data_IF_398968540936
#
_entry.id   IF_398968540936
#
_cell.length_a   1.000
_cell.length_b   1.000
_cell.length_c   1.000
_cell.angle_alpha   90.00
_cell.angle_beta   90.00
_cell.angle_gamma   90.00
#
_symmetry.space_group_name_H-M   'P 1'
#
loop_
_entity.id
_entity.type
_entity.pdbx_description
1 polymer ?
#
# COMPACT_ATOMS: atom_id res chain seq x y z
N UNK A 1 27.30 -11.58 -12.81
CA UNK A 1 26.46 -10.50 -13.26
C UNK A 1 25.41 -11.03 -14.18
N UNK A 2 24.23 -10.67 -14.39
CA UNK A 2 22.94 -11.10 -15.02
C UNK A 2 23.47 -11.23 -16.41
N UNK A 3 23.16 -12.01 -17.22
CA UNK A 3 23.67 -11.46 -18.73
C UNK A 3 22.95 -10.81 -19.50
N UNK A 4 23.57 -9.58 -19.86
CA UNK A 4 22.64 -8.24 -20.45
C UNK A 4 22.30 -8.38 -21.67
N UNK A 5 22.44 -9.89 -21.77
CA UNK A 5 21.17 -10.46 -23.49
C UNK A 5 20.34 -10.48 -22.89
N UNK A 6 19.77 -11.51 -21.36
CA UNK A 6 18.68 -12.03 -20.86
C UNK A 6 18.03 -10.28 -20.34
N UNK A 7 18.55 -9.88 -19.54
CA UNK A 7 17.49 -8.97 -18.83
C UNK A 7 17.11 -7.36 -20.26
N UNK A 8 17.92 -7.74 -21.72
CA UNK A 8 17.33 -6.96 -22.94
C UNK A 8 16.08 -7.91 -23.38
N UNK A 9 16.26 -8.72 -23.57
CA UNK A 9 15.13 -10.10 -23.85
C UNK A 9 13.92 -9.48 -23.01
N UNK A 10 13.98 -9.61 -21.40
CA UNK A 10 12.65 -9.39 -20.58
C UNK A 10 12.15 -7.99 -20.76
N UNK A 11 13.19 -6.51 -20.76
CA UNK A 11 12.69 -5.46 -21.10
C UNK A 11 12.30 -5.01 -22.65
N UNK A 12 12.51 -5.80 -23.49
CA UNK A 12 11.31 -5.87 -24.49
C UNK A 12 10.05 -6.10 -24.94
N UNK A 13 9.77 -6.80 -23.86
CA UNK A 13 8.66 -7.36 -23.65
C UNK A 13 7.76 -6.98 -23.15
N UNK A 14 7.97 -5.41 -21.99
CA UNK A 14 7.31 -4.19 -21.48
C UNK A 14 6.67 -3.93 -22.29
N UNK A 15 5.10 -3.90 -22.08
CA UNK A 15 4.39 -2.63 -23.06
C UNK A 15 3.77 -2.12 -22.05
N UNK A 16 4.36 -0.71 -22.72
CA UNK A 16 3.62 0.82 -21.94
C UNK A 16 2.39 0.43 -21.62
N UNK A 17 1.46 0.10 -23.14
CA UNK A 17 0.54 -0.12 -22.81
C UNK A 17 -0.31 -0.66 -21.86
N UNK A 18 0.10 -1.57 -21.63
CA UNK A 18 -0.43 -2.90 -20.57
C UNK A 18 -0.35 -2.42 -19.31
N UNK A 19 0.48 -1.73 -18.98
CA UNK A 19 1.08 -1.00 -17.52
C UNK A 19 0.44 -0.17 -17.30
N UNK A 20 0.17 1.18 -18.23
CA UNK A 20 -0.84 1.78 -18.54
C UNK A 20 -2.21 1.59 -17.63
N UNK A 21 -2.76 0.74 -18.92
CA UNK A 21 -4.20 -0.04 -18.87
C UNK A 21 -4.55 -0.50 -17.09
N UNK A 22 -3.41 -1.40 -16.49
CA UNK A 22 -3.49 -1.76 -15.63
C UNK A 22 -3.30 -0.44 -14.77
N UNK A 23 -2.14 0.15 -14.64
CA UNK A 23 -2.38 1.30 -13.88
C UNK A 23 -3.88 2.20 -13.29
N UNK A 24 -4.30 2.71 -14.79
CA UNK A 24 -5.79 3.38 -14.66
C UNK A 24 -6.67 2.56 -14.24
N UNK A 25 -7.12 1.11 -14.71
CA UNK A 25 -7.74 0.34 -13.66
C UNK A 25 -8.22 0.09 -12.16
N UNK A 26 -6.63 0.27 -11.58
CA UNK A 26 -6.04 -0.05 -10.52
C UNK A 26 -6.79 1.37 -9.50
N UNK A 27 -6.09 2.75 -10.35
CA UNK A 27 -6.37 4.30 -9.73
C UNK A 27 -8.03 4.31 -9.62
N UNK A 28 -8.42 3.98 -10.77
CA UNK A 28 -9.89 4.43 -10.82
C UNK A 28 -10.91 4.31 -9.91
N UNK A 29 -10.57 2.75 -9.07
CA UNK A 29 -11.16 2.62 -7.72
C UNK A 29 -10.62 3.16 -6.73
N UNK A 30 -11.99 3.79 -6.01
CA UNK A 30 -11.20 4.25 -4.90
C UNK A 30 -10.86 3.31 -3.73
N UNK A 31 -10.41 3.98 -2.57
CA UNK A 31 -10.07 2.50 -1.88
C UNK A 31 -9.08 3.12 -0.75
N UNK A 32 -10.39 4.16 0.10
CA UNK A 32 -9.37 4.65 1.32
C UNK A 32 -9.48 3.29 1.98
N UNK A 33 -8.38 3.36 3.16
CA UNK A 33 -7.89 1.75 4.37
C UNK A 33 -9.04 1.62 4.88
N UNK A 34 -9.20 0.29 4.81
CA UNK A 34 -10.82 0.10 5.74
C UNK A 34 -11.50 -0.52 4.15
N UNK A 35 -11.51 -0.30 2.96
CA UNK A 35 -12.42 0.23 1.95
C UNK A 35 -11.77 -0.31 0.33
N UNK A 36 -10.68 -1.40 0.58
CA UNK A 36 -9.51 -1.46 -0.84
C UNK A 36 -10.57 -3.23 -1.30
N UNK A 37 -11.68 -3.60 -1.03
CA UNK A 37 -12.00 -4.59 -1.76
C UNK A 37 -12.07 -4.83 -3.01
N UNK A 38 -12.88 -3.94 -3.93
CA UNK A 38 -12.98 -3.64 -5.04
C UNK A 38 -11.38 -3.17 -5.85
N UNK A 39 -10.57 -2.99 -5.45
CA UNK A 39 -9.80 -2.92 -5.74
C UNK A 39 -8.75 -4.11 -6.12
N UNK A 40 -8.65 -4.61 -4.72
CA UNK A 40 -8.26 -6.38 -4.64
C UNK A 40 -9.08 -6.79 -6.09
N UNK A 41 -10.35 -7.49 -5.69
CA UNK A 41 -10.90 -8.02 -6.81
C UNK A 41 -10.39 -7.68 -8.09
N UNK A 42 -10.18 -6.11 -8.49
CA UNK A 42 -9.62 -6.01 -9.63
C UNK A 42 -8.55 -6.57 -10.10
N UNK A 43 -7.43 -6.27 -9.43
CA UNK A 43 -6.20 -6.64 -9.13
C UNK A 43 -6.06 -8.25 -9.28
N UNK A 44 -6.85 -8.75 -8.78
CA UNK A 44 -7.13 -10.40 -8.93
C UNK A 44 -7.85 -10.67 -10.14
N UNK A 45 -8.72 -10.33 -10.73
CA UNK A 45 -9.23 -10.14 -11.63
C UNK A 45 -8.45 -9.90 -13.37
N UNK A 46 -7.68 -8.78 -12.91
CA UNK A 46 -6.34 -8.37 -14.09
C UNK A 46 -5.45 -9.68 -14.15
N UNK A 47 -4.80 -10.11 -12.94
CA UNK A 47 -4.14 -11.13 -13.01
C UNK A 47 -4.86 -12.44 -13.54
N UNK A 48 -5.50 -12.94 -12.99
CA UNK A 48 -6.55 -14.02 -13.64
C UNK A 48 -6.69 -13.95 -15.08
N UNK A 49 -6.93 -13.17 -15.96
CA UNK A 49 -7.41 -12.40 -17.12
C UNK A 49 -6.08 -12.94 -18.56
N UNK A 50 -4.70 -12.51 -16.92
CA UNK A 50 -3.57 -12.79 -17.63
C UNK A 50 -2.76 -14.19 -17.87
N UNK A 51 -3.43 -15.16 -17.12
CA UNK A 51 -3.58 -16.67 -16.89
C UNK A 51 -2.54 -16.81 -15.69
N UNK A 52 -2.51 -15.71 -14.65
CA UNK A 52 -1.71 -16.06 -13.30
C UNK A 52 -2.58 -16.76 -12.68
N UNK A 53 -2.67 -17.63 -11.76
CA UNK A 53 -2.93 -18.40 -10.59
C UNK A 53 -2.82 -17.24 -9.35
N UNK A 54 -4.14 -16.90 -9.09
CA UNK A 54 -4.17 -16.01 -7.83
C UNK A 54 -5.26 -16.81 -6.61
N UNK A 55 -4.79 -16.39 -5.39
CA UNK A 55 -4.93 -17.03 -4.34
C UNK A 55 -5.69 -15.57 -3.12
N UNK A 56 -6.85 -15.64 -2.57
CA UNK A 56 -7.18 -14.92 -1.87
C UNK A 56 -7.55 -15.07 -0.75
N UNK A 57 -6.81 -14.42 0.93
CA UNK A 57 -6.73 -14.79 2.09
C UNK A 57 -6.84 -13.78 2.77
N UNK A 58 -8.23 -13.72 3.74
CA UNK A 58 -8.26 -12.43 4.23
C UNK A 58 -7.33 -12.28 4.97
N UNK A 59 -6.45 -13.04 5.90
CA UNK A 59 -4.94 -12.72 6.41
C UNK A 59 -5.31 -11.64 7.62
N UNK A 60 -6.61 -11.87 8.25
CA UNK A 60 -7.28 -11.33 9.42
C UNK A 60 -7.87 -9.85 9.08
N UNK A 61 -8.09 -9.76 7.93
CA UNK A 61 -9.26 -8.53 7.35
C UNK A 61 -10.18 -9.38 6.30
N UNK A 62 -11.43 -10.04 6.86
CA UNK A 62 -12.42 -10.73 5.57
C UNK A 62 -13.24 -9.35 5.00
N UNK A 63 -12.86 -8.22 5.30
CA UNK A 63 -13.62 -7.35 4.29
C UNK A 63 -13.18 -6.95 2.64
N UNK A 64 -11.76 -7.21 2.85
CA UNK A 64 -10.61 -6.88 1.90
C UNK A 64 -9.64 -8.44 1.55
N UNK A 65 -9.67 -9.73 1.11
CA UNK A 65 -9.04 -10.36 1.37
C UNK A 65 -7.85 -10.05 0.41
N UNK A 66 -6.74 -10.15 1.11
CA UNK A 66 -5.18 -10.16 0.30
C UNK A 66 -5.55 -10.64 -0.60
N UNK A 67 -4.42 -10.19 -1.86
CA UNK A 67 -3.89 -10.88 -3.69
C UNK A 67 -2.64 -11.40 -3.00
N UNK A 68 -2.51 -12.82 -3.75
CA UNK A 68 -1.67 -13.79 -3.79
C UNK A 68 -1.55 -14.54 -5.34
N UNK A 69 -0.24 -14.15 -5.84
CA UNK A 69 0.06 -14.58 -6.95
C UNK A 69 1.36 -14.87 -7.06
N UNK A 70 1.29 -16.21 -7.59
CA UNK A 70 3.30 -16.54 -7.51
C UNK A 70 3.17 -17.34 -8.47
N UNK A 71 3.64 -16.91 -9.60
CA UNK A 71 4.22 -17.36 -10.62
C UNK A 71 6.51 -17.86 -10.48
N UNK A 72 5.71 -19.51 -10.70
CA UNK A 72 6.67 -20.86 -10.37
C UNK A 72 7.37 -20.96 -11.93
N UNK A 73 8.71 -21.47 -12.07
CA UNK A 73 9.47 -22.12 -12.88
C UNK A 73 9.13 -23.29 -12.76
N UNK A 74 8.46 -23.94 -11.58
CA UNK A 74 8.67 -25.91 -11.86
C UNK A 74 10.24 -26.31 -11.34
N UNK A 75 10.81 -25.48 -11.81
CA UNK A 75 12.67 -25.47 -11.10
C UNK A 75 12.84 -24.98 -9.39
N UNK A 76 13.35 -26.04 -8.68
CA UNK A 76 14.01 -25.51 -7.39
C UNK A 76 14.69 -23.79 -7.38
N UNK A 77 14.52 -23.25 -6.51
CA UNK A 77 15.57 -21.79 -6.45
C UNK A 77 14.56 -20.93 -5.05
N UNK A 78 14.64 -19.74 -5.62
CA UNK A 78 14.66 -18.93 -4.43
C UNK A 78 13.51 -17.88 -4.84
N UNK A 79 12.44 -17.27 -3.92
CA UNK A 79 11.64 -16.58 -4.52
C UNK A 79 11.92 -15.27 -4.16
N UNK A 80 11.87 -14.12 -5.46
CA UNK A 80 11.78 -12.78 -5.24
C UNK A 80 10.29 -12.28 -4.70
N UNK A 81 9.76 -11.86 -3.81
CA UNK A 81 8.57 -11.12 -3.95
C UNK A 81 8.64 -9.62 -3.99
N UNK A 82 7.68 -9.05 -4.36
CA UNK A 82 6.77 -7.89 -4.54
C UNK A 82 5.98 -7.73 -3.59
N UNK A 83 5.81 -7.14 -2.66
CA UNK A 83 4.80 -6.23 -1.88
C UNK A 83 4.31 -4.95 -1.88
N UNK A 84 3.10 -5.04 -1.90
CA UNK A 84 2.32 -3.40 -1.64
C UNK A 84 1.05 -3.66 -1.66
N UNK A 85 0.80 -2.15 -0.79
CA UNK A 85 -0.88 -1.91 -0.39
C UNK A 85 -1.47 -1.20 -1.58
N UNK A 86 -3.03 -1.53 -1.39
CA UNK A 86 -4.23 -1.15 -2.61
C UNK A 86 -5.09 -0.54 -1.54
N UNK A 87 -4.69 0.62 -0.77
CA UNK A 87 -5.21 1.21 0.08
C UNK A 87 -4.28 2.70 -0.41
N UNK A 88 -5.35 3.93 0.18
CA UNK A 88 -5.02 5.13 0.10
C UNK A 88 -5.46 5.82 1.04
N UNK A 89 -4.56 7.26 1.40
CA UNK A 89 -4.83 8.35 2.36
C UNK A 89 -6.19 8.26 1.84
N UNK A 90 -6.72 9.21 4.07
CA UNK A 90 -8.26 9.55 3.61
C UNK A 90 -8.26 10.66 2.84
N UNK A 91 -7.73 11.35 1.67
CA UNK A 91 -7.65 12.32 1.30
C UNK A 91 -9.10 12.33 0.40
N UNK A 92 -9.76 13.32 -0.70
CA UNK A 92 -10.84 13.62 -1.49
C UNK A 92 -10.08 13.14 -2.45
N UNK A 93 -10.95 11.86 -3.01
CA UNK A 93 -10.70 10.58 -4.38
C UNK A 93 -10.05 11.80 -5.44
N UNK A 94 -8.99 11.63 -5.71
CA UNK A 94 -8.49 12.09 -7.49
C UNK A 94 -8.61 11.49 -8.52
N UNK A 95 -9.34 11.34 -9.24
CA UNK A 95 -9.37 10.34 -10.39
C UNK A 95 -8.33 9.64 -11.10
N UNK A 96 -8.19 9.11 -12.03
CA UNK A 96 -6.93 9.06 -12.69
C UNK A 96 -7.23 9.79 -13.95
N UNK A 97 -5.68 10.85 -14.11
CA UNK A 97 -5.57 11.57 -15.79
C UNK A 97 -4.08 11.20 -16.29
N UNK A 98 -4.09 11.30 -17.67
CA UNK A 98 -2.93 11.34 -18.30
C UNK A 98 -2.37 12.64 -18.99
N UNK A 99 -1.50 13.29 -18.27
CA UNK A 99 -1.11 14.78 -19.45
C UNK A 99 0.10 14.16 -19.08
N UNK A 100 1.01 14.74 -20.04
CA UNK A 100 2.05 15.32 -20.27
C UNK A 100 3.13 13.92 -19.92
N UNK A 101 2.70 12.52 -20.83
CA UNK A 101 3.45 11.52 -20.45
C UNK A 101 3.10 11.19 -18.92
N UNK A 102 2.49 12.20 -17.84
CA UNK A 102 2.53 11.58 -16.32
C UNK A 102 1.07 10.68 -16.33
N UNK A 103 0.90 9.88 -15.50
CA UNK A 103 -0.41 9.41 -14.83
C UNK A 103 -0.32 10.08 -13.24
N UNK A 104 -1.51 11.16 -12.77
CA UNK A 104 -2.47 11.64 -11.92
C UNK A 104 -2.78 10.83 -11.75
N UNK A 105 -3.67 10.66 -9.90
CA UNK A 105 -4.52 9.79 -9.23
C UNK A 105 -4.04 9.06 -7.89
N UNK A 106 -5.62 9.36 -7.06
CA UNK A 106 -5.34 8.50 -6.15
C UNK A 106 -4.63 7.19 -6.25
N UNK A 107 -3.41 7.21 -5.12
CA UNK A 107 -2.75 5.99 -5.76
C UNK A 107 -1.64 6.16 -6.46
N UNK A 108 -1.47 6.99 -8.01
CA UNK A 108 -0.79 6.87 -8.52
C UNK A 108 0.71 6.74 -8.30
N UNK A 109 1.35 6.85 -6.95
CA UNK A 109 2.39 7.26 -6.76
C UNK A 109 2.62 6.41 -5.66
N UNK A 110 1.77 5.99 -4.64
CA UNK A 110 2.00 5.48 -3.24
C UNK A 110 0.26 4.49 -3.17
N UNK A 111 0.44 3.50 -3.87
CA UNK A 111 1.52 2.92 -4.36
C UNK A 111 1.07 1.65 -5.38
N UNK A 112 -0.20 1.94 -6.42
CA UNK A 112 -1.50 1.00 -7.17
C UNK A 112 -0.22 1.43 -8.49
N UNK A 113 0.43 2.28 -8.82
CA UNK A 113 0.86 2.41 -10.08
C UNK A 113 2.65 1.79 -9.41
N UNK A 114 3.17 1.60 -8.58
CA UNK A 114 3.91 0.42 -8.46
C UNK A 114 3.86 -1.18 -8.40
N UNK A 115 2.36 -1.17 -8.19
CA UNK A 115 1.62 -2.61 -7.99
C UNK A 115 1.57 -3.04 -9.66
N UNK A 116 1.32 -1.82 -10.45
CA UNK A 116 0.86 -2.25 -12.24
C UNK A 116 1.97 -2.55 -12.77
N UNK A 117 3.07 -1.74 -12.33
CA UNK A 117 4.39 -2.32 -12.33
C UNK A 117 5.13 -3.34 -12.72
N UNK A 118 4.46 -4.08 -11.37
CA UNK A 118 5.12 -5.34 -11.01
C UNK A 118 3.80 -6.22 -11.47
N UNK A 119 2.66 -6.22 -11.55
CA UNK A 119 2.18 -6.66 -13.10
C UNK A 119 2.90 -7.21 -14.46
N UNK A 120 3.36 -5.85 -14.67
CA UNK A 120 3.89 -5.71 -16.35
C UNK A 120 5.34 -6.49 -16.00
N UNK A 121 5.61 -6.46 -15.43
CA UNK A 121 7.14 -7.11 -14.84
C UNK A 121 6.71 -8.24 -14.77
N UNK A 122 6.27 -9.08 -14.16
CA UNK A 122 5.22 -10.91 -14.36
C UNK A 122 4.99 -11.01 -15.66
N UNK A 123 4.46 -10.49 -16.38
CA UNK A 123 4.05 -10.78 -17.86
C UNK A 123 4.95 -10.84 -18.91
N UNK A 124 6.23 -9.51 -18.53
CA UNK A 124 7.22 -9.78 -19.42
C UNK A 124 8.50 -10.94 -18.81
N UNK A 125 8.25 -11.06 -17.71
CA UNK A 125 9.39 -12.26 -17.37
C UNK A 125 8.34 -13.90 -17.71
N UNK A 126 7.09 -13.65 -17.66
CA UNK A 126 6.30 -15.11 -17.82
C UNK A 126 6.31 -15.11 -19.50
N UNK A 127 6.35 -13.98 -20.12
CA UNK A 127 6.36 -13.81 -21.96
C UNK A 127 7.83 -14.32 -22.79
N UNK A 128 8.98 -13.90 -21.98
CA UNK A 128 10.42 -14.04 -22.01
C UNK A 128 10.52 -16.17 -21.74
N UNK A 129 9.58 -16.58 -20.81
CA UNK A 129 10.51 -17.70 -20.71
C UNK A 129 11.46 -18.03 -20.39
N UNK A 130 12.23 -16.67 -19.66
CA UNK A 130 13.40 -17.03 -18.84
C UNK A 130 13.64 -17.69 -17.74
N UNK A 131 12.57 -17.62 -16.34
CA UNK A 131 12.51 -17.66 -15.27
C UNK A 131 12.69 -19.32 -15.20
N UNK A 132 14.37 -19.63 -15.18
CA UNK A 132 14.35 -21.14 -15.08
C UNK A 132 14.90 -21.49 -13.96
N UNK A 133 14.52 -21.16 -13.30
CA UNK A 133 14.16 -21.29 -11.23
C UNK A 133 14.17 -20.54 -10.23
N UNK A 134 13.07 -21.07 -8.96
CA UNK A 134 12.40 -20.60 -8.41
C UNK A 134 11.24 -19.68 -9.17
N UNK A 135 10.37 -19.01 -8.12
CA UNK A 135 9.37 -18.49 -8.19
C UNK A 135 9.69 -16.85 -8.14
N UNK A 136 8.43 -15.85 -8.54
CA UNK A 136 7.86 -14.97 -8.52
C UNK A 136 6.71 -14.78 -7.88
N UNK A 137 6.91 -13.89 -6.57
CA UNK A 137 5.48 -13.93 -5.88
C UNK A 137 4.80 -12.75 -5.75
N UNK A 138 3.84 -12.12 -6.46
CA UNK A 138 3.30 -10.23 -5.89
C UNK A 138 1.97 -10.81 -4.49
N UNK A 139 2.43 -9.98 -3.48
CA UNK A 139 1.31 -10.11 -2.92
C UNK A 139 0.93 -8.50 -2.59
N UNK A 140 -0.36 -8.68 -2.18
CA UNK A 140 -0.65 -6.94 -2.48
C UNK A 140 -1.96 -6.96 -1.24
N UNK A 141 -1.94 -6.11 -0.26
CA UNK A 141 -2.82 -5.72 0.97
C UNK A 141 -3.34 -4.70 0.86
N UNK A 142 -4.10 -4.61 2.27
CA UNK A 142 -4.76 -3.56 2.80
C UNK A 142 -4.63 -2.94 3.63
N UNK A 143 -4.70 -2.18 4.66
CA UNK A 143 -4.20 -1.47 6.36
C UNK A 143 -2.95 -1.15 6.13
N UNK A 144 -2.53 -0.58 5.68
CA UNK A 144 -1.73 0.06 5.55
C UNK A 144 -1.21 1.38 5.15
N UNK A 145 -2.40 2.44 5.19
CA UNK A 145 -2.13 4.12 5.66
C UNK A 145 -2.46 4.53 6.59
N UNK A 146 -1.96 5.19 7.40
CA UNK A 146 -2.48 6.16 8.21
C UNK A 146 -3.87 6.84 8.06
N UNK A 147 -4.88 6.99 9.28
CA UNK A 147 -4.41 6.84 10.76
C UNK A 147 -4.71 5.34 10.51
N UNK A 148 -5.53 4.83 10.01
CA UNK A 148 -6.49 3.45 9.83
C UNK A 148 -5.46 2.16 9.40
N UNK A 149 -4.48 1.68 9.09
CA UNK A 149 -3.64 1.15 8.99
C UNK A 149 -2.51 0.74 9.76
N UNK A 150 -2.97 -0.41 10.28
CA UNK A 150 -2.07 -0.65 11.69
C UNK A 150 -1.01 -2.05 10.83
N UNK A 151 -0.76 -2.60 9.61
CA UNK A 151 -0.11 -3.27 9.29
C UNK A 151 -0.68 -4.93 9.26
N UNK A 152 -1.60 -5.52 10.10
CA UNK A 152 -2.18 -6.26 10.35
C UNK A 152 -2.24 -6.94 9.36
N UNK A 153 -2.28 -7.10 7.99
CA UNK A 153 -3.27 -7.73 7.33
C UNK A 153 -1.72 -8.18 6.18
N UNK A 154 -0.19 -7.42 6.66
CA UNK A 154 1.27 -8.29 6.34
C UNK A 154 1.30 -8.94 7.03
N UNK A 155 1.30 -8.88 8.34
CA UNK A 155 1.58 -10.14 9.24
C UNK A 155 1.05 -11.39 9.29
N UNK A 156 -0.97 -11.06 8.63
CA UNK A 156 -0.95 -12.41 8.57
C UNK A 156 -0.75 -13.23 6.79
N UNK A 157 -0.32 -12.63 6.00
CA UNK A 157 -0.16 -12.74 4.79
C UNK A 157 1.84 -13.34 5.57
N UNK A 158 2.38 -12.98 6.15
CA UNK A 158 3.54 -13.63 6.74
C UNK A 158 2.88 -15.23 7.52
N UNK A 159 2.07 -15.51 8.14
CA UNK A 159 1.83 -16.15 9.19
C UNK A 159 1.02 -17.60 8.12
N UNK A 160 0.67 -16.77 6.78
CA UNK A 160 -0.08 -17.81 6.06
C UNK A 160 1.05 -18.17 5.04
N UNK A 161 1.91 -17.66 5.24
CA UNK A 161 3.57 -18.68 4.39
C UNK A 161 3.71 -17.39 2.77
N UNK A 162 3.00 -16.69 2.65
CA UNK A 162 3.41 -15.94 1.77
C UNK A 162 4.60 -15.13 1.80
N UNK A 163 5.93 -15.59 1.86
CA UNK A 163 7.04 -15.10 2.17
C UNK A 163 8.07 -15.54 0.94
N UNK A 164 8.58 -14.60 0.90
CA UNK A 164 9.89 -14.34 -0.45
C UNK A 164 11.08 -14.32 0.46
N UNK A 165 12.48 -15.26 -0.64
CA UNK A 165 13.39 -15.01 -0.11
C UNK A 165 14.14 -13.43 -0.10
N UNK A 166 13.57 -13.05 -0.87
CA UNK A 166 13.72 -11.23 -0.77
C UNK A 166 12.68 -10.88 -0.98
N UNK A 167 12.11 -9.57 -0.70
CA UNK A 167 10.73 -8.66 -0.52
C UNK A 167 11.34 -6.99 -1.46
N UNK A 168 10.80 -6.88 -2.54
CA UNK A 168 10.87 -5.99 -3.24
C UNK A 168 9.58 -4.91 -3.19
N UNK A 169 9.40 -3.73 -2.30
CA UNK A 169 8.36 -2.46 -1.98
C UNK A 169 8.54 -1.71 -3.40
N UNK A 170 7.85 -1.82 -4.40
CA UNK A 170 7.69 -0.81 -5.64
C UNK A 170 7.11 0.72 -5.38
N UNK A 171 7.42 0.69 -4.00
CA UNK A 171 6.71 2.26 -3.73
C UNK A 171 8.18 3.42 -3.80
N UNK A 172 7.45 4.52 -4.28
CA UNK A 172 8.24 5.75 -4.44
C UNK A 172 9.65 5.76 -5.10
N UNK A 173 9.90 5.07 -6.01
CA UNK A 173 10.94 4.90 -6.91
C UNK A 173 11.86 5.99 -7.30
N UNK A 174 12.62 6.30 -5.54
CA UNK A 174 13.79 7.29 -5.48
C UNK A 174 14.76 7.00 -5.87
N UNK A 175 15.74 7.87 -6.89
CA UNK A 175 17.00 7.67 -7.07
C UNK A 175 17.82 6.97 -5.35
N UNK A 176 17.75 7.91 -4.84
CA UNK A 176 18.40 7.03 -3.49
C UNK A 176 17.49 5.83 -2.80
N UNK A 177 18.16 4.81 -2.62
CA UNK A 177 17.27 3.90 -2.24
C UNK A 177 17.16 3.90 -0.26
N UNK A 178 16.19 3.78 -0.07
CA UNK A 178 15.71 4.24 1.45
C UNK A 178 16.29 3.19 2.07
N UNK A 179 17.91 3.18 3.23
CA UNK A 179 18.15 2.06 3.77
C UNK A 179 17.84 2.08 5.35
N UNK A 180 16.89 3.08 5.50
CA UNK A 180 16.47 3.56 7.37
C UNK A 180 15.22 4.38 6.90
N UNK A 181 14.02 3.57 8.25
CA UNK A 181 13.01 4.94 8.20
C UNK A 181 12.93 5.55 9.98
N UNK A 182 12.26 6.59 9.68
CA UNK A 182 12.29 7.09 11.22
C UNK A 182 10.55 5.87 11.85
N UNK A 183 10.84 5.62 13.52
CA UNK A 183 10.06 5.06 14.21
C UNK A 183 8.40 6.68 14.14
N UNK A 184 7.50 6.14 13.74
CA UNK A 184 6.26 6.65 14.17
C UNK A 184 5.27 6.24 14.95
N UNK A 185 5.03 7.17 15.22
CA UNK A 185 3.94 6.52 16.63
C UNK A 185 2.50 7.54 16.60
N UNK A 186 0.96 7.01 16.50
CA UNK A 186 0.19 7.89 16.27
C UNK A 186 -0.70 8.12 17.84
N UNK A 187 -1.11 9.01 18.29
CA UNK A 187 -1.55 9.03 19.25
C UNK A 187 -2.56 9.64 18.84
N UNK A 188 -4.17 8.89 19.68
CA UNK A 188 -5.57 9.46 19.65
C UNK A 188 -5.43 10.08 21.66
N UNK A 189 -6.18 11.67 21.65
CA UNK A 189 -5.83 11.96 22.60
C UNK A 189 -7.68 12.53 22.62
N UNK A 190 -8.47 11.55 23.49
CA UNK A 190 -9.74 12.40 23.43
C UNK A 190 -9.65 13.34 24.88
N UNK A 191 -10.36 14.02 24.77
CA UNK A 191 -10.42 15.12 26.03
C UNK A 191 -11.84 15.04 26.60
N UNK A 192 -12.52 14.49 27.83
CA UNK A 192 -13.77 15.37 27.94
C UNK A 192 -14.00 15.09 29.39
N UNK A 193 -15.42 15.43 29.59
CA UNK A 193 -15.82 15.88 30.92
C UNK A 193 -17.31 15.37 31.41
N UNK A 194 -17.53 14.65 32.46
CA UNK A 194 -18.15 14.15 33.01
C UNK A 194 -19.86 15.52 33.16
N UNK A 195 -20.76 14.76 32.94
CA UNK A 195 -22.31 15.82 32.95
C UNK A 195 -22.48 15.75 31.49
N UNK A 196 -23.83 16.21 31.34
CA UNK A 196 -24.60 16.45 30.36
C UNK A 196 -24.16 17.57 29.80
N UNK A 197 -24.11 17.59 28.28
CA UNK A 197 -23.92 18.79 27.60
C UNK A 197 -25.23 20.12 28.40
N UNK A 198 -24.53 21.59 28.67
CA UNK A 198 -25.13 22.47 29.10
C UNK A 198 -24.82 23.20 28.37
N UNK A 199 -25.67 24.17 27.94
CA UNK A 199 -26.13 25.76 27.39
C UNK A 199 -25.23 26.70 28.57
N UNK A 200 -24.17 27.49 27.42
CA UNK A 200 -23.73 28.58 28.92
C UNK A 200 -24.30 29.23 29.81
N UNK A 201 -25.49 29.67 29.10
CA UNK A 201 -25.74 30.53 30.09
C UNK A 201 -26.35 29.74 31.34
N UNK A 202 -27.04 28.63 31.20
CA UNK A 202 -27.38 27.58 32.35
C UNK A 202 -26.75 27.14 32.96
N UNK A 203 -25.33 26.59 32.59
CA UNK A 203 -24.55 25.78 33.52
C UNK A 203 -23.17 26.31 34.28
N UNK A 204 -23.40 27.85 34.48
CA UNK A 204 -22.09 28.37 35.35
C UNK A 204 -21.17 28.55 34.85
N UNK A 205 -20.09 29.62 34.85
CA UNK A 205 -18.94 29.85 34.57
C UNK A 205 -17.53 28.68 35.30
N UNK A 206 -17.66 27.92 35.80
CA UNK A 206 -17.05 26.93 36.51
C UNK A 206 -16.97 25.48 36.18
N UNK A 207 -17.07 25.32 35.05
CA UNK A 207 -17.50 24.11 34.08
C UNK A 207 -15.88 24.17 33.77
N UNK A 208 -15.13 22.91 33.76
CA UNK A 208 -13.67 22.67 33.50
C UNK A 208 -14.20 22.84 31.73
N UNK A 209 -13.37 24.08 30.43
CA UNK A 209 -13.32 23.97 29.49
C UNK A 209 -12.64 22.59 28.56
N UNK A 210 -13.19 21.62 28.09
CA UNK A 210 -12.54 20.83 27.12
C UNK A 210 -11.77 20.90 26.22
N UNK A 211 -12.01 22.38 25.20
CA UNK A 211 -11.34 23.33 24.54
C UNK A 211 -10.11 23.44 25.24
N UNK A 212 -9.83 24.13 26.44
CA UNK A 212 -8.84 25.05 26.90
C UNK A 212 -7.66 23.50 27.15
N UNK A 213 -8.54 22.62 27.83
CA UNK A 213 -7.62 21.45 28.27
C UNK A 213 -6.76 20.74 26.87
N UNK A 214 -7.26 20.86 25.88
CA UNK A 214 -7.36 20.18 24.43
C UNK A 214 -5.82 21.15 24.13
N UNK A 215 -6.00 22.50 24.24
CA UNK A 215 -5.15 23.67 24.09
C UNK A 215 -3.71 23.73 25.09
N UNK A 216 -3.85 22.94 25.94
CA UNK A 216 -2.80 22.83 26.58
C UNK A 216 -1.77 21.59 26.30
N UNK A 217 -2.76 20.21 26.12
CA UNK A 217 -2.11 19.30 25.43
C UNK A 217 -1.28 19.46 23.94
N UNK A 218 -1.64 20.28 23.32
CA UNK A 218 -1.16 20.84 21.98
C UNK A 218 0.03 21.48 22.40
N UNK A 219 0.08 22.61 23.27
CA UNK A 219 0.85 22.85 24.16
C UNK A 219 2.20 22.04 24.49
N UNK A 220 1.56 21.23 24.90
CA UNK A 220 2.72 20.34 25.97
C UNK A 220 3.60 19.01 24.58
N UNK A 221 2.93 19.00 23.42
CA UNK A 221 3.53 18.59 22.67
C UNK A 221 4.65 19.33 21.81
N UNK A 222 4.21 20.91 21.57
CA UNK A 222 5.35 21.58 20.69
C UNK A 222 6.72 21.67 21.68
N UNK A 223 5.96 22.02 23.55
CA UNK A 223 7.41 21.79 23.99
C UNK A 223 8.14 20.75 23.81
N UNK A 224 7.50 19.44 23.50
CA UNK A 224 8.19 18.31 23.40
C UNK A 224 9.55 18.51 22.43
N UNK A 225 8.38 18.30 21.08
CA UNK A 225 9.09 18.60 19.53
C UNK A 225 10.36 19.94 19.95
N UNK A 226 10.33 20.58 20.23
CA UNK A 226 11.21 21.97 20.73
C UNK A 226 12.41 21.21 21.35
N UNK A 227 12.07 20.25 22.44
CA UNK A 227 13.22 19.56 22.95
C UNK A 227 13.39 17.86 22.09
N UNK A 228 13.24 17.94 21.09
CA UNK A 228 13.79 16.36 20.44
C UNK A 228 14.66 17.14 19.19
N UNK A 229 14.22 18.02 18.78
CA UNK A 229 15.20 18.84 17.72
C UNK A 229 16.58 19.36 18.33
N UNK A 230 17.44 19.30 19.74
CA UNK A 230 18.13 19.23 20.38
C UNK A 230 18.93 18.13 20.04
#
# INVERSE_FOLDING_TARGET
>A
MPDSAMLNAIRQLVSKERLLDTALRLIEIPSPTRSAAAVADCLADVLVSDGFTVERSDCGWPDAPAVACRFDSGQPGRTLQFNGHLDTVHLPFVPPRVENGLLYGSGASDMKGGIAATVEALRAVRDSGLLTGGSILLTAHELHESPWGDGSQVDGLIEAGFIGDAVLLPEYCHDPLPIAGRGLAILEITVTRPGEPTHEVLGGIEQPSVLLAGADIVRKFAEIDASLAE
#
